data_IF_622815507314
#
_entry.id   IF_622815507314
#
_cell.length_a   1.000
_cell.length_b   1.000
_cell.length_c   1.000
_cell.angle_alpha   90.00
_cell.angle_beta   90.00
_cell.angle_gamma   90.00
#
_symmetry.space_group_name_H-M   'P 1'
#
loop_
_entity.id
_entity.type
_entity.pdbx_description
1 polymer ?
#
# COMPACT_ATOMS: atom_id res chain seq x y z
N UNK A 1 -14.27 -21.96 -16.83
CA UNK A 1 -13.08 -21.47 -16.67
C UNK A 1 -12.13 -22.02 -17.28
N UNK A 2 -11.75 -21.39 -18.34
CA UNK A 2 -10.15 -21.55 -19.19
C UNK A 2 -8.84 -21.46 -18.77
N UNK A 3 -8.00 -22.76 -18.38
CA UNK A 3 -7.02 -22.26 -17.51
C UNK A 3 -5.84 -22.32 -18.72
N UNK A 4 -4.99 -21.35 -19.30
CA UNK A 4 -3.89 -21.20 -19.51
C UNK A 4 -3.02 -21.64 -19.22
N UNK A 5 -1.86 -22.75 -19.42
CA UNK A 5 -1.26 -23.45 -18.69
C UNK A 5 0.25 -23.13 -19.54
N UNK A 6 0.59 -22.60 -20.23
CA UNK A 6 1.79 -21.85 -21.28
C UNK A 6 2.40 -20.76 -20.08
N UNK A 7 3.23 -21.37 -20.03
CA UNK A 7 4.05 -20.04 -19.69
C UNK A 7 4.67 -18.66 -20.54
N UNK A 8 3.97 -17.50 -20.22
CA UNK A 8 4.49 -16.19 -20.69
C UNK A 8 5.93 -15.95 -20.59
N UNK A 9 5.75 -15.82 -21.86
CA UNK A 9 7.46 -15.40 -22.32
C UNK A 9 7.88 -13.53 -22.24
N UNK A 10 6.78 -13.09 -23.28
CA UNK A 10 7.00 -11.75 -23.05
C UNK A 10 5.45 -11.15 -23.03
N UNK A 11 5.09 -10.11 -22.08
CA UNK A 11 4.13 -9.14 -22.61
C UNK A 11 4.39 -7.60 -23.47
N UNK A 12 3.35 -7.64 -24.19
CA UNK A 12 3.21 -6.68 -25.64
C UNK A 12 2.08 -6.26 -25.65
N UNK A 13 2.40 -4.51 -24.97
CA UNK A 13 1.22 -3.42 -24.96
C UNK A 13 0.73 -3.93 -26.76
N UNK A 14 -1.10 -4.02 -26.93
CA UNK A 14 -1.16 -3.88 -28.19
C UNK A 14 -1.53 -2.39 -28.49
N UNK A 15 -1.66 -2.04 -30.23
CA UNK A 15 -1.84 -0.49 -30.31
C UNK A 15 -3.46 -0.13 -29.85
N UNK A 16 -4.12 -1.04 -29.77
CA UNK A 16 -6.10 -1.11 -29.32
C UNK A 16 -6.48 -0.95 -27.80
N UNK A 17 -6.48 0.22 -27.34
CA UNK A 17 -7.18 0.39 -25.92
C UNK A 17 -6.23 -0.18 -24.72
N UNK A 18 -6.73 -1.31 -23.80
CA UNK A 18 -5.98 -2.36 -22.93
C UNK A 18 -5.59 -3.75 -23.39
N UNK A 19 -5.75 -4.13 -24.63
CA UNK A 19 -5.33 -4.88 -24.72
C UNK A 19 -3.81 -5.54 -25.06
N UNK A 20 -3.61 -6.71 -24.53
CA UNK A 20 -2.40 -7.39 -23.89
C UNK A 20 -2.13 -8.18 -24.95
N UNK A 21 -1.22 -8.26 -25.99
CA UNK A 21 -0.72 -9.62 -26.88
C UNK A 21 0.39 -10.58 -25.41
N UNK A 22 0.23 -11.98 -25.59
CA UNK A 22 0.99 -12.68 -24.69
C UNK A 22 1.62 -13.27 -25.55
N UNK A 23 3.31 -13.88 -25.35
CA UNK A 23 4.50 -14.39 -26.26
C UNK A 23 4.07 -15.54 -25.48
N UNK A 24 4.12 -16.61 -25.71
CA UNK A 24 4.24 -17.78 -25.00
C UNK A 24 5.95 -18.11 -25.25
N UNK A 25 6.19 -19.14 -24.47
CA UNK A 25 7.33 -20.03 -24.85
C UNK A 25 7.78 -21.08 -25.87
N UNK A 26 6.61 -21.66 -26.12
CA UNK A 26 5.90 -22.34 -27.52
C UNK A 26 6.01 -22.00 -28.58
N UNK A 27 6.49 -19.69 -28.48
CA UNK A 27 6.51 -19.18 -29.86
C UNK A 27 4.62 -18.89 -30.12
N UNK A 28 3.86 -19.50 -29.47
CA UNK A 28 2.59 -18.88 -30.01
C UNK A 28 2.00 -17.76 -28.98
N UNK A 29 0.95 -17.02 -30.15
CA UNK A 29 0.46 -15.90 -29.06
C UNK A 29 -1.14 -15.74 -28.70
N UNK A 30 -1.85 -14.96 -28.00
CA UNK A 30 -2.24 -14.72 -27.67
C UNK A 30 -3.24 -13.46 -27.14
N UNK A 31 -3.94 -13.03 -27.34
CA UNK A 31 -4.43 -11.44 -27.45
C UNK A 31 -5.57 -11.17 -26.36
N UNK A 32 -5.38 -10.62 -25.43
CA UNK A 32 -6.50 -10.62 -24.13
C UNK A 32 -7.08 -9.19 -24.32
N UNK A 33 -7.84 -8.97 -23.68
CA UNK A 33 -8.78 -7.42 -23.42
C UNK A 33 -7.91 -6.53 -22.59
N UNK A 34 -7.67 -6.95 -21.12
CA UNK A 34 -6.54 -6.99 -20.61
C UNK A 34 -6.10 -8.11 -19.71
N UNK A 35 -5.33 -7.62 -18.60
CA UNK A 35 -4.64 -8.42 -17.22
C UNK A 35 -4.91 -7.50 -16.30
N UNK A 36 -5.50 -8.92 -15.42
CA UNK A 36 -5.38 -8.16 -13.65
C UNK A 36 -4.24 -8.72 -13.31
N UNK A 37 -3.69 -8.61 -12.30
CA UNK A 37 -1.96 -8.91 -11.50
C UNK A 37 -2.34 -7.61 -10.15
N UNK A 38 -2.36 -8.10 -8.96
CA UNK A 38 -1.80 -7.44 -8.06
C UNK A 38 -0.24 -7.95 -7.51
N UNK A 39 0.74 -7.47 -7.69
CA UNK A 39 1.42 -7.30 -7.42
C UNK A 39 2.07 -7.17 -6.13
N UNK A 40 2.62 -7.92 -5.05
CA UNK A 40 3.01 -7.14 -4.56
C UNK A 40 3.66 -5.82 -3.74
N UNK A 41 3.90 -5.19 -3.08
CA UNK A 41 4.46 -3.62 -2.73
C UNK A 41 5.40 -4.30 -1.60
N UNK A 42 5.87 -2.81 -1.84
CA UNK A 42 7.40 -2.48 -0.88
C UNK A 42 6.95 -0.94 -0.23
N UNK A 43 7.41 -0.57 0.81
CA UNK A 43 7.50 0.82 1.66
C UNK A 43 8.33 1.34 0.50
N UNK A 44 8.37 2.71 0.20
CA UNK A 44 8.64 3.57 -0.40
C UNK A 44 9.60 4.20 0.46
N UNK A 45 11.27 4.17 -0.28
CA UNK A 45 12.37 4.25 0.72
C UNK A 45 12.91 3.70 1.93
N UNK A 46 13.24 4.62 2.60
CA UNK A 46 14.37 3.85 3.57
C UNK A 46 13.38 4.39 5.46
N UNK A 47 12.49 5.77 5.03
CA UNK A 47 12.31 6.22 6.15
C UNK A 47 11.91 5.29 7.67
N UNK A 48 10.98 3.86 7.08
CA UNK A 48 10.59 3.08 8.55
C UNK A 48 11.78 2.66 8.77
N UNK A 49 12.78 2.29 8.11
CA UNK A 49 13.87 1.40 8.87
C UNK A 49 15.13 2.58 9.72
N UNK A 50 14.60 4.38 9.35
CA UNK A 50 15.61 5.11 9.78
C UNK A 50 14.97 5.40 11.20
N UNK A 51 14.01 5.60 11.08
CA UNK A 51 13.09 6.22 12.38
C UNK A 51 12.63 4.35 13.28
N UNK A 52 13.12 3.38 12.91
CA UNK A 52 12.90 2.00 13.68
C UNK A 52 11.61 2.00 13.75
N UNK A 53 10.65 2.14 12.95
CA UNK A 53 9.35 1.48 12.48
C UNK A 53 9.23 -0.29 12.11
N UNK A 54 7.94 -0.74 13.32
CA UNK A 54 7.83 -1.90 12.94
C UNK A 54 6.79 -2.23 11.72
N UNK A 55 7.20 -3.08 10.94
CA UNK A 55 6.87 -3.53 9.81
C UNK A 55 5.87 -5.11 9.21
N UNK A 56 4.47 -4.72 9.36
CA UNK A 56 3.96 -6.48 9.06
C UNK A 56 4.22 -7.30 8.16
N UNK A 57 3.66 -8.48 8.26
CA UNK A 57 4.30 -9.54 7.42
C UNK A 57 4.03 -9.05 6.26
N UNK A 58 2.53 -8.58 5.50
CA UNK A 58 2.66 -7.74 4.65
C UNK A 58 3.56 -6.58 4.24
N UNK A 59 4.23 -6.69 4.67
CA UNK A 59 4.95 -5.10 4.49
C UNK A 59 4.49 -3.67 4.21
N UNK A 60 3.72 -3.54 5.27
CA UNK A 60 3.03 -2.35 5.46
C UNK A 60 3.16 -2.08 7.23
N UNK A 61 3.93 -0.44 7.47
CA UNK A 61 3.99 -0.33 8.38
C UNK A 61 2.62 -0.10 9.67
N UNK A 62 2.96 -1.07 10.68
CA UNK A 62 2.07 -1.37 12.15
C UNK A 62 1.77 0.21 12.58
N UNK A 63 0.38 0.71 12.86
CA UNK A 63 0.08 1.54 13.54
C UNK A 63 -1.22 1.00 14.51
N UNK A 64 -1.55 2.44 15.26
CA UNK A 64 -2.66 1.67 16.07
C UNK A 64 -3.91 2.43 15.93
N UNK A 65 -4.87 1.64 15.96
CA UNK A 65 -6.28 2.26 15.94
C UNK A 65 -6.73 2.77 17.02
N UNK A 66 -7.52 3.76 16.60
CA UNK A 66 -7.89 4.16 15.77
C UNK A 66 -6.78 5.88 15.43
N UNK A 67 -5.82 6.01 15.83
CA UNK A 67 -5.34 7.01 15.80
C UNK A 67 -4.05 7.30 14.94
N UNK A 68 -4.02 5.95 14.24
CA UNK A 68 -2.74 5.70 13.45
C UNK A 68 -1.20 6.18 13.79
N UNK A 69 -0.76 6.33 15.28
CA UNK A 69 0.43 6.17 15.54
C UNK A 69 1.08 5.03 16.13
N UNK A 70 2.26 5.04 14.94
CA UNK A 70 3.68 3.75 15.09
C UNK A 70 3.53 3.12 16.29
N UNK A 71 4.24 2.74 16.63
CA UNK A 71 5.24 2.33 17.41
C UNK A 71 6.42 2.89 18.32
N UNK A 72 7.02 4.06 17.19
CA UNK A 72 7.22 5.24 17.95
C UNK A 72 6.64 6.41 18.31
N UNK A 73 6.66 6.69 19.18
CA UNK A 73 5.60 7.86 19.97
C UNK A 73 6.05 8.94 19.11
N UNK A 74 4.92 9.79 18.96
CA UNK A 74 4.82 11.22 17.54
C UNK A 74 4.99 10.78 16.24
N UNK A 75 5.49 9.74 15.92
CA UNK A 75 5.32 9.14 14.67
C UNK A 75 4.39 8.62 14.24
N UNK A 76 3.54 8.83 13.15
CA UNK A 76 2.47 8.48 12.32
C UNK A 76 2.39 8.25 10.59
N UNK A 77 1.42 7.30 10.87
CA UNK A 77 1.40 6.84 9.11
C UNK A 77 -0.06 6.44 8.77
N UNK A 78 -0.16 7.09 7.22
CA UNK A 78 -1.91 7.09 6.43
C UNK A 78 -1.19 6.45 5.88
N UNK A 79 -2.52 5.92 5.01
CA UNK A 79 -2.15 5.51 2.98
C UNK A 79 -1.87 3.90 2.80
N UNK A 80 -1.59 4.33 1.81
CA UNK A 80 -1.22 2.63 1.30
C UNK A 80 0.36 2.07 2.18
N UNK A 81 0.93 3.18 2.98
CA UNK A 81 2.31 2.62 3.36
C UNK A 81 1.66 1.70 4.89
N UNK A 82 0.72 1.89 5.92
CA UNK A 82 0.26 1.43 6.78
C UNK A 82 -1.32 0.77 6.84
N UNK A 83 -1.67 0.08 5.34
CA UNK A 83 -2.61 -0.37 5.12
C UNK A 83 -2.39 -1.55 3.83
N UNK A 84 -2.83 -2.96 4.03
CA UNK A 84 -3.27 -3.36 3.03
C UNK A 84 -3.91 -3.20 1.87
N UNK A 85 -5.47 -2.36 2.56
CA UNK A 85 -6.32 -2.15 1.45
C UNK A 85 -5.65 -0.89 1.07
N UNK A 86 -4.75 -0.60 -0.15
CA UNK A 86 -4.66 0.17 -1.02
C UNK A 86 -5.72 0.89 -1.74
N UNK A 87 -6.61 1.65 -1.52
CA UNK A 87 -7.29 2.22 -1.87
C UNK A 87 -7.17 3.97 -1.57
N UNK A 88 -7.98 4.71 -2.38
CA UNK A 88 -7.91 6.03 -2.16
C UNK A 88 -9.21 6.26 -1.29
N UNK A 89 -10.09 5.70 -1.10
CA UNK A 89 -10.68 6.04 0.19
C UNK A 89 -10.26 5.60 1.29
N UNK A 90 -9.51 4.36 1.83
CA UNK A 90 -8.98 4.05 2.61
C UNK A 90 -8.03 5.01 3.27
N UNK A 91 -6.98 5.72 2.32
CA UNK A 91 -5.92 6.56 1.98
C UNK A 91 -6.28 7.88 3.15
N UNK A 92 -7.60 8.55 2.62
CA UNK A 92 -8.57 9.51 2.82
C UNK A 92 -8.76 8.91 4.41
N UNK A 93 -9.36 8.04 4.63
CA UNK A 93 -9.93 7.70 6.16
C UNK A 93 -8.60 7.73 7.04
N UNK A 94 -7.38 6.50 6.93
CA UNK A 94 -6.83 6.73 7.72
C UNK A 94 -5.53 8.26 7.59
N UNK A 95 -5.74 9.21 6.70
CA UNK A 95 -5.28 10.66 6.74
C UNK A 95 -6.80 11.42 7.47
N UNK A 96 -7.77 11.20 7.88
CA UNK A 96 -7.85 11.72 8.29
C UNK A 96 -8.09 11.64 9.98
N UNK A 97 -7.67 10.14 10.28
CA UNK A 97 -7.28 9.57 11.79
C UNK A 97 -6.53 9.87 11.76
N UNK A 98 -5.11 10.14 11.24
CA UNK A 98 -4.00 11.06 11.51
C UNK A 98 -3.63 12.25 11.62
N UNK A 99 -4.66 13.21 10.66
CA UNK A 99 -4.60 14.82 11.11
C UNK A 99 -5.28 14.92 12.35
N UNK A 100 -6.52 14.20 12.57
CA UNK A 100 -6.53 14.16 14.13
C UNK A 100 -6.10 14.26 15.24
N UNK A 101 -4.98 13.26 14.81
CA UNK A 101 -4.21 12.50 16.16
C UNK A 101 -3.29 13.33 16.46
N UNK A 102 -2.27 13.40 15.36
CA UNK A 102 -1.17 14.52 15.33
C UNK A 102 -1.12 15.48 16.13
N UNK A 103 -2.62 16.68 16.13
CA UNK A 103 -2.47 17.59 16.57
C UNK A 103 -3.43 17.77 17.92
N UNK A 104 -3.74 16.41 18.67
CA UNK A 104 -4.64 15.97 19.74
C UNK A 104 -3.56 15.78 20.33
N UNK A 105 -2.34 14.98 20.09
CA UNK A 105 -1.15 14.90 21.05
C UNK A 105 -0.60 15.84 20.79
N UNK A 106 -0.16 17.19 19.78
CA UNK A 106 0.91 18.33 20.23
C UNK A 106 -0.29 19.41 21.48
N UNK A 107 -1.26 19.38 21.52
CA UNK A 107 -2.20 20.21 22.37
C UNK A 107 -1.88 19.65 23.47
N UNK A 108 -2.61 17.73 24.07
CA UNK A 108 -2.26 17.54 25.00
C UNK A 108 -0.56 17.62 25.72
N UNK A 109 0.38 17.50 24.94
CA UNK A 109 1.79 17.57 25.67
C UNK A 109 2.19 19.39 25.82
N UNK A 110 1.51 20.65 25.03
CA UNK A 110 1.23 21.33 24.97
C UNK A 110 0.80 22.41 26.30
N UNK A 111 -0.12 21.74 27.04
CA UNK A 111 -0.95 21.88 28.11
C UNK A 111 -1.01 20.78 29.54
N UNK A 112 0.16 20.08 29.35
CA UNK A 112 0.31 18.85 29.87
C UNK A 112 -0.47 17.90 30.99
N UNK A 113 -1.64 17.91 29.34
CA UNK A 113 -2.54 16.62 29.69
C UNK A 113 -2.74 15.42 29.10
N UNK A 114 -3.01 14.44 29.74
CA UNK A 114 -2.71 13.00 29.28
C UNK A 114 -3.01 13.08 27.87
N UNK A 115 -2.07 12.47 26.79
CA UNK A 115 -2.31 12.42 25.64
C UNK A 115 -3.61 10.65 25.73
N UNK A 116 -4.56 11.34 24.82
CA UNK A 116 -5.58 10.29 24.11
C UNK A 116 -4.57 8.98 23.31
N UNK A 117 -4.42 9.30 22.20
CA UNK A 117 -2.56 9.14 22.13
C UNK A 117 -1.38 8.59 21.48
#
# INVERSE_FOLDING_TARGET
MTVESRRVAKLVKARERSRVVLHFEDGATKTEAFLAHKPKFALRGDLHTQLGLEVSAAGAVVVSSPFNQTTVKGVFAAGDCASPMQTVTQALYSGTCTGGSAPLQIQAETWDQKSLV
#
